data_IF_771050223039
#
_entry.id   IF_771050223039
#
_cell.length_a   1.000
_cell.length_b   1.000
_cell.length_c   1.000
_cell.angle_alpha   90.00
_cell.angle_beta   90.00
_cell.angle_gamma   90.00
#
_symmetry.space_group_name_H-M   'P 1'
#
loop_
_entity.id
_entity.type
_entity.pdbx_description
1 polymer ?
#
# COMPACT_ATOMS: atom_id res chain seq x y z
N UNK A 1 -4.95 -10.54 32.14
CA UNK A 1 -3.28 -10.23 31.69
C UNK A 1 -3.27 -9.53 29.67
N UNK A 2 -3.03 -8.36 29.78
CA UNK A 2 -2.95 -8.12 28.39
C UNK A 2 -1.03 -8.81 27.72
N UNK A 3 -1.79 -9.63 27.43
CA UNK A 3 -0.50 -10.23 26.93
C UNK A 3 0.33 -10.08 25.17
N UNK A 4 -0.57 -8.94 24.80
CA UNK A 4 0.09 -8.10 23.61
C UNK A 4 1.00 -7.18 24.39
N UNK A 5 0.97 -6.40 25.07
CA UNK A 5 1.68 -5.19 25.97
C UNK A 5 3.16 -6.06 26.49
N UNK A 6 3.37 -7.19 26.51
CA UNK A 6 4.76 -8.08 26.59
C UNK A 6 5.37 -8.24 25.76
N UNK A 7 6.62 -7.54 25.37
CA UNK A 7 7.58 -8.39 24.65
C UNK A 7 8.85 -9.21 25.49
N UNK A 8 9.51 -9.99 25.48
CA UNK A 8 10.61 -10.68 25.34
C UNK A 8 11.50 -9.74 26.81
N UNK A 9 11.38 -8.40 26.21
CA UNK A 9 12.44 -7.95 27.18
C UNK A 9 12.28 -7.06 27.98
N UNK A 10 10.72 -6.33 27.81
CA UNK A 10 9.45 -5.49 28.91
C UNK A 10 8.26 -5.66 29.06
N UNK A 11 7.58 -5.30 30.38
CA UNK A 11 6.00 -5.29 30.45
C UNK A 11 5.82 -3.91 30.42
N UNK A 12 6.55 -3.07 29.97
CA UNK A 12 6.14 -1.52 29.96
C UNK A 12 5.58 -1.00 28.57
N UNK A 13 4.79 -1.66 27.50
CA UNK A 13 4.44 -1.07 26.53
C UNK A 13 3.19 -0.49 26.84
N UNK A 14 2.69 0.27 25.91
CA UNK A 14 1.10 1.01 25.99
C UNK A 14 0.40 0.37 24.73
N UNK A 15 0.76 0.30 23.56
CA UNK A 15 0.36 -0.26 22.19
C UNK A 15 0.80 -1.23 22.07
N UNK A 16 -0.15 -2.66 21.82
CA UNK A 16 0.56 -3.72 20.80
C UNK A 16 0.80 -3.25 19.52
N UNK A 17 1.27 -3.77 18.97
CA UNK A 17 1.77 -3.92 17.22
C UNK A 17 0.88 -4.75 16.86
N UNK A 18 0.37 -4.24 15.44
CA UNK A 18 -0.30 -5.52 15.03
C UNK A 18 -0.35 -6.53 14.74
N UNK A 19 1.25 -6.68 14.41
CA UNK A 19 1.82 -7.86 14.12
C UNK A 19 1.88 -8.86 15.61
N UNK A 20 1.96 -8.15 16.57
CA UNK A 20 1.67 -8.90 17.96
C UNK A 20 -0.14 -9.34 18.11
N UNK A 21 -0.41 -8.02 17.69
CA UNK A 21 -2.24 -8.53 18.30
C UNK A 21 -2.40 -9.37 17.24
N UNK A 22 -2.30 -9.93 16.29
CA UNK A 22 -2.46 -10.80 15.15
C UNK A 22 -2.12 -12.35 15.24
N UNK A 23 -1.25 -12.52 16.26
CA UNK A 23 -0.66 -13.35 17.31
C UNK A 23 -1.54 -14.45 17.98
N UNK A 24 -2.68 -13.36 18.09
CA UNK A 24 -3.01 -14.17 19.39
C UNK A 24 -4.24 -14.80 19.18
N UNK A 25 -5.18 -16.12 19.59
CA UNK A 25 -6.45 -16.65 19.40
C UNK A 25 -7.74 -15.82 20.25
N UNK A 26 -7.49 -14.06 19.60
CA UNK A 26 -8.50 -12.94 20.31
C UNK A 26 -9.29 -13.27 18.56
N UNK A 27 -10.70 -13.03 19.08
CA UNK A 27 -11.77 -12.24 17.83
C UNK A 27 -11.07 -10.88 16.93
N UNK A 28 -10.38 -9.71 17.41
CA UNK A 28 -10.03 -9.44 17.13
C UNK A 28 -9.08 -9.47 15.62
N UNK A 29 -8.62 -11.09 15.31
CA UNK A 29 -7.67 -11.59 14.37
C UNK A 29 -8.91 -11.48 13.28
N UNK A 30 -9.96 -12.56 13.90
CA UNK A 30 -11.43 -12.60 12.84
C UNK A 30 -11.70 -11.10 11.93
N UNK A 31 -11.84 -9.89 12.59
CA UNK A 31 -11.98 -9.05 12.27
C UNK A 31 -11.56 -8.32 11.20
N UNK A 32 -9.88 -8.19 11.52
CA UNK A 32 -9.04 -8.25 11.06
C UNK A 32 -8.71 -8.71 9.55
N UNK A 33 -8.70 -9.90 9.68
CA UNK A 33 -8.69 -10.75 8.45
C UNK A 33 -9.89 -10.70 7.43
N UNK A 34 -11.18 -10.18 7.68
CA UNK A 34 -12.22 -9.71 7.14
C UNK A 34 -11.94 -8.61 6.44
N UNK A 35 -11.65 -7.63 7.01
CA UNK A 35 -11.29 -6.38 6.75
C UNK A 35 -10.21 -6.40 5.71
N UNK A 36 -8.71 -7.00 5.74
CA UNK A 36 -7.88 -7.17 5.02
C UNK A 36 -8.24 -7.84 3.76
N UNK A 37 -8.98 -9.03 3.99
CA UNK A 37 -9.90 -9.82 2.93
C UNK A 37 -10.92 -8.86 1.94
N UNK A 38 -11.56 -8.46 2.56
CA UNK A 38 -12.79 -7.15 1.55
C UNK A 38 -11.45 -6.41 0.97
N UNK A 39 -10.91 -5.89 1.64
CA UNK A 39 -9.64 -4.31 1.26
C UNK A 39 -8.95 -4.92 -0.07
N UNK A 40 -8.37 -6.29 -0.12
CA UNK A 40 -7.42 -6.90 -0.97
C UNK A 40 -8.49 -7.38 -2.00
N UNK A 41 -9.60 -8.09 -1.58
CA UNK A 41 -10.55 -8.69 -3.14
C UNK A 41 -10.62 -7.20 -4.28
N UNK A 42 -11.18 -6.40 -3.45
CA UNK A 42 -11.72 -5.40 -4.11
C UNK A 42 -10.52 -4.59 -4.69
N UNK A 43 -9.13 -4.51 -4.21
CA UNK A 43 -7.83 -3.76 -4.73
C UNK A 43 -7.65 -5.10 -6.18
N UNK A 44 -7.99 -6.02 -6.07
CA UNK A 44 -7.26 -7.33 -6.75
C UNK A 44 -8.42 -7.39 -8.06
N UNK A 45 -10.07 -6.87 -7.96
CA UNK A 45 -10.62 -6.55 -8.95
C UNK A 45 -10.49 -5.48 -9.69
N UNK A 46 -10.08 -4.58 -9.10
CA UNK A 46 -9.55 -3.25 -9.88
C UNK A 46 -8.65 -3.29 -10.49
N UNK A 47 -7.56 -4.30 -10.67
CA UNK A 47 -6.21 -4.14 -10.73
C UNK A 47 -6.59 -4.44 -12.85
N UNK A 48 -6.85 -4.99 -13.49
CA UNK A 48 -7.65 -5.12 -15.07
C UNK A 48 -7.97 -3.66 -15.45
N UNK A 49 -8.51 -3.14 -14.33
CA UNK A 49 -9.37 -2.11 -15.19
C UNK A 49 -8.69 -0.75 -15.13
N UNK A 50 -7.94 -0.77 -14.30
CA UNK A 50 -6.91 0.68 -13.83
C UNK A 50 -5.74 -0.02 -14.65
N UNK A 51 -5.07 -1.35 -14.89
CA UNK A 51 -4.37 -1.54 -16.32
C UNK A 51 -4.70 -0.82 -17.38
N UNK A 52 -5.61 -1.56 -17.67
CA UNK A 52 -6.21 -1.12 -18.80
C UNK A 52 -6.17 0.18 -19.56
N UNK A 53 -6.59 1.37 -18.62
CA UNK A 53 -6.64 2.57 -18.30
C UNK A 53 -5.22 3.44 -18.39
N UNK A 54 -3.76 2.82 -17.39
CA UNK A 54 -3.00 3.03 -17.71
C UNK A 54 -2.38 2.57 -19.01
N UNK A 55 -2.39 2.12 -19.77
CA UNK A 55 -1.90 1.37 -20.94
C UNK A 55 -1.95 2.31 -21.83
N UNK A 56 -3.72 2.62 -22.20
CA UNK A 56 -4.11 3.38 -22.75
C UNK A 56 -3.33 5.17 -22.70
N UNK A 57 -3.64 5.39 -21.54
CA UNK A 57 -3.53 6.79 -21.07
C UNK A 57 -1.92 7.10 -21.44
N UNK A 58 -1.11 6.31 -20.84
CA UNK A 58 0.35 6.49 -20.74
C UNK A 58 1.30 6.06 -22.48
N UNK A 59 0.93 5.09 -22.67
CA UNK A 59 0.94 4.15 -24.30
C UNK A 59 0.19 5.67 -25.22
N UNK A 60 -0.36 6.21 -25.53
CA UNK A 60 -0.74 7.11 -25.99
C UNK A 60 0.10 8.36 -26.15
N UNK A 61 0.39 8.75 -24.68
CA UNK A 61 0.64 10.36 -24.40
C UNK A 61 2.75 9.91 -24.63
N UNK A 62 3.33 8.89 -24.02
CA UNK A 62 4.62 8.98 -23.82
C UNK A 62 5.17 7.69 -24.99
N UNK A 63 4.13 7.06 -25.08
CA UNK A 63 4.55 5.95 -26.16
C UNK A 63 4.86 4.13 -25.96
N UNK A 64 4.22 3.71 -26.86
CA UNK A 64 4.54 2.19 -26.36
C UNK A 64 5.62 1.41 -25.34
N UNK A 65 6.87 1.91 -25.78
CA UNK A 65 8.15 1.16 -24.63
C UNK A 65 7.35 1.42 -23.41
N UNK A 66 6.70 2.02 -22.95
CA UNK A 66 6.32 2.55 -21.02
C UNK A 66 5.12 1.57 -21.32
N UNK A 67 4.93 0.43 -22.25
CA UNK A 67 3.94 -0.17 -21.91
C UNK A 67 4.44 -1.91 -21.18
N UNK A 68 5.47 -1.82 -20.98
CA UNK A 68 6.53 -2.95 -20.38
C UNK A 68 6.80 -2.53 -19.03
N UNK A 69 6.73 -1.40 -18.79
CA UNK A 69 6.97 -0.83 -17.52
C UNK A 69 5.74 -0.30 -16.44
N UNK A 70 4.35 -0.30 -17.35
CA UNK A 70 3.35 -0.43 -16.62
C UNK A 70 2.76 -1.54 -16.47
N UNK A 71 3.23 -2.60 -17.03
CA UNK A 71 3.03 -4.48 -17.15
C UNK A 71 3.48 -4.69 -15.52
N UNK A 72 4.64 -3.81 -15.46
CA UNK A 72 5.62 -4.20 -14.25
C UNK A 72 5.21 -3.97 -12.85
N UNK A 73 4.65 -2.35 -13.14
CA UNK A 73 3.70 -1.74 -12.16
C UNK A 73 2.80 -2.64 -11.15
N UNK A 74 2.00 -3.02 -12.27
CA UNK A 74 1.03 -4.01 -12.10
C UNK A 74 1.08 -5.10 -11.40
N UNK A 75 2.49 -5.80 -11.72
CA UNK A 75 2.89 -7.14 -10.96
C UNK A 75 3.70 -6.87 -10.07
N UNK A 76 4.17 -5.52 -9.89
CA UNK A 76 4.53 -5.39 -8.18
C UNK A 76 3.16 -4.93 -7.11
N UNK A 77 2.18 -3.96 -7.77
CA UNK A 77 0.89 -4.21 -7.18
C UNK A 77 0.40 -5.44 -6.68
N UNK A 78 0.18 -6.79 -7.62
CA UNK A 78 -0.31 -7.67 -7.21
C UNK A 78 0.55 -8.69 -6.33
N UNK A 79 1.97 -8.43 -6.40
CA UNK A 79 2.59 -8.84 -5.74
C UNK A 79 2.17 -8.45 -3.98
N UNK A 80 2.88 -7.12 -4.09
CA UNK A 80 2.12 -6.59 -3.06
C UNK A 80 0.75 -7.10 -2.13
N UNK A 81 -0.37 -7.15 -2.76
CA UNK A 81 -2.04 -7.47 -2.40
C UNK A 81 -1.43 -9.04 -2.32
N UNK A 82 -0.87 -10.03 -2.55
CA UNK A 82 -0.52 -11.04 -2.54
C UNK A 82 0.29 -11.21 -1.18
N UNK A 83 1.50 -10.80 -0.47
CA UNK A 83 2.29 -10.69 0.65
C UNK A 83 1.65 -9.98 1.66
N UNK A 84 0.82 -9.25 1.68
CA UNK A 84 -0.40 -8.45 2.54
C UNK A 84 -1.30 -9.40 3.00
N UNK A 85 -1.90 -10.09 2.12
CA UNK A 85 -2.71 -11.80 2.31
C UNK A 85 -2.04 -12.58 3.01
N UNK A 86 -1.29 -13.08 2.29
CA UNK A 86 -0.04 -14.21 3.13
C UNK A 86 0.65 -13.90 4.48
N UNK A 87 1.29 -12.22 4.65
CA UNK A 87 1.41 -11.95 5.94
C UNK A 87 0.09 -12.02 6.95
N UNK A 88 -1.04 -11.62 6.61
CA UNK A 88 -2.11 -11.71 7.71
C UNK A 88 -2.58 -13.07 7.82
N UNK A 89 -2.99 -14.25 6.92
CA UNK A 89 -2.76 -15.65 7.08
C UNK A 89 -2.04 -16.45 8.08
N UNK A 90 -0.69 -15.94 7.85
CA UNK A 90 0.81 -16.37 8.46
C UNK A 90 0.50 -16.12 9.63
N UNK A 91 -0.40 -17.16 10.93
CA UNK A 91 -0.22 -16.80 12.88
C UNK A 91 1.74 -16.59 12.77
N UNK A 92 1.83 -15.55 13.36
CA UNK A 92 3.41 -15.10 14.09
C UNK A 92 3.12 -15.96 15.73
N UNK A 93 2.57 -17.09 15.02
CA UNK A 93 2.93 -18.19 16.48
C UNK A 93 4.41 -18.77 16.28
N UNK A 94 4.81 -19.70 17.17
CA UNK A 94 6.44 -19.27 17.64
C UNK A 94 7.32 -19.79 16.80
N UNK A 95 6.79 -21.35 15.74
CA UNK A 95 7.15 -22.00 14.36
C UNK A 95 7.00 -21.36 13.05
N UNK A 96 6.39 -19.89 12.90
CA UNK A 96 5.80 -19.00 11.97
C UNK A 96 6.78 -17.31 11.95
N UNK A 97 7.12 -17.31 13.28
CA UNK A 97 7.41 -15.97 13.26
C UNK A 97 8.84 -15.72 12.20
N UNK A 98 9.41 -16.13 11.82
CA UNK A 98 10.56 -16.04 10.10
C UNK A 98 9.80 -15.98 9.29
N UNK A 99 8.72 -16.74 9.39
CA UNK A 99 8.25 -16.72 7.77
C UNK A 99 7.33 -15.41 7.88
N UNK A 100 6.43 -14.85 8.92
CA UNK A 100 5.69 -13.89 8.83
C UNK A 100 6.32 -12.46 8.95
N UNK A 101 8.14 -12.34 9.73
CA UNK A 101 8.77 -11.29 9.63
C UNK A 101 9.30 -10.91 7.49
N UNK A 102 9.66 -12.03 7.13
CA UNK A 102 10.12 -12.04 5.61
C UNK A 102 8.72 -12.12 4.67
N UNK A 103 7.72 -12.34 5.15
CA UNK A 103 6.91 -11.83 4.45
C UNK A 103 6.44 -10.85 3.86
N UNK A 104 6.35 -10.04 5.63
CA UNK A 104 6.10 -8.64 5.83
C UNK A 104 6.94 -7.24 5.31
N UNK A 105 8.71 -7.67 5.11
CA UNK A 105 9.28 -7.30 4.40
C UNK A 105 9.43 -7.48 2.71
N UNK A 106 8.84 -8.56 2.26
CA UNK A 106 8.57 -8.53 0.65
C UNK A 106 7.23 -7.83 0.67
N UNK A 107 6.21 -7.22 1.64
CA UNK A 107 5.06 -6.98 1.34
C UNK A 107 5.50 -5.04 1.25
N UNK A 108 6.65 -4.64 2.17
CA UNK A 108 7.33 -3.84 2.43
C UNK A 108 7.60 -3.63 0.90
N UNK A 109 8.34 -4.00 0.59
CA UNK A 109 9.50 -4.25 -0.36
C UNK A 109 8.76 -3.84 -2.09
N UNK A 110 7.77 -4.75 -2.06
CA UNK A 110 6.78 -4.55 -3.31
C UNK A 110 5.92 -3.02 -3.28
N UNK A 111 5.56 -3.27 -1.83
CA UNK A 111 5.10 -1.32 -1.99
C UNK A 111 5.55 -0.50 -1.81
N UNK A 112 6.86 -0.10 -1.76
CA UNK A 112 8.06 0.99 -2.06
C UNK A 112 8.16 0.91 -3.76
N UNK A 113 8.50 -0.41 -4.23
CA UNK A 113 8.87 -0.37 -5.65
C UNK A 113 7.49 0.06 -6.04
N UNK A 114 6.58 -0.54 -5.82
CA UNK A 114 5.34 0.35 -6.20
C UNK A 114 4.64 1.73 -6.98
N UNK A 115 4.84 2.51 -5.28
CA UNK A 115 5.01 3.64 -5.05
C UNK A 115 5.87 4.48 -5.72
N UNK A 116 6.99 3.73 -5.76
CA UNK A 116 8.38 4.38 -6.42
C UNK A 116 7.92 4.45 -8.36
N UNK A 117 7.68 3.46 -8.39
CA UNK A 117 7.37 3.35 -9.81
C UNK A 117 6.04 4.25 -10.49
N UNK A 118 5.22 4.15 -9.72
CA UNK A 118 3.77 4.88 -10.03
C UNK A 118 4.25 6.23 -9.92
N UNK A 119 4.95 7.04 -8.97
CA UNK A 119 4.74 8.03 -9.02
C UNK A 119 5.98 9.01 -9.95
N UNK A 120 6.82 8.35 -10.09
CA UNK A 120 7.64 8.70 -11.36
C UNK A 120 6.85 8.42 -12.57
N UNK A 121 6.33 7.56 -13.16
CA UNK A 121 5.25 7.83 -14.28
C UNK A 121 4.67 9.15 -13.90
N UNK A 122 3.98 8.99 -13.24
CA UNK A 122 3.17 10.07 -12.82
C UNK A 122 3.66 11.53 -13.06
N UNK A 123 5.28 11.72 -12.92
CA UNK A 123 6.00 12.69 -12.71
C UNK A 123 6.37 12.73 -14.38
N UNK A 124 6.80 12.05 -14.66
CA UNK A 124 7.06 11.66 -16.66
C UNK A 124 5.81 12.52 -17.42
N UNK A 125 4.22 11.96 -16.78
CA UNK A 125 3.38 12.36 -16.98
C UNK A 125 2.94 14.05 -17.49
N UNK A 126 2.86 14.33 -16.06
CA UNK A 126 2.82 15.59 -15.89
C UNK A 126 3.77 16.81 -16.52
N UNK A 127 5.21 16.62 -16.72
CA UNK A 127 5.62 17.05 -17.31
C UNK A 127 5.46 16.77 -19.16
N UNK A 128 5.11 15.92 -19.42
CA UNK A 128 4.88 15.68 -20.64
C UNK A 128 3.43 16.63 -21.03
N UNK A 129 2.95 16.23 -20.68
CA UNK A 129 1.02 17.15 -20.43
C UNK A 129 1.13 18.44 -20.14
N UNK A 130 2.09 19.18 -19.15
CA UNK A 130 1.52 20.38 -18.66
C UNK A 130 0.60 20.44 -17.52
N UNK A 131 -0.19 19.82 -17.45
CA UNK A 131 -1.42 19.72 -17.19
C UNK A 131 -1.10 19.80 -15.16
N UNK A 132 -2.09 21.21 -14.43
CA UNK A 132 -2.04 21.55 -13.46
C UNK A 132 -2.27 20.35 -12.66
N UNK A 133 -3.44 19.61 -13.08
CA UNK A 133 -4.10 18.51 -12.08
C UNK A 133 -3.07 17.40 -12.08
N UNK A 134 -2.83 17.07 -13.39
CA UNK A 134 -1.91 15.98 -12.98
C UNK A 134 0.00 16.23 -12.36
N UNK A 135 0.13 17.62 -12.19
CA UNK A 135 1.14 17.97 -11.85
C UNK A 135 0.78 17.99 -10.28
N UNK A 136 -0.82 18.27 -9.70
CA UNK A 136 -0.68 18.42 -8.09
C UNK A 136 -0.68 16.66 -7.46
N UNK A 137 -1.33 15.77 -8.42
CA UNK A 137 -1.28 14.66 -8.28
C UNK A 137 -0.07 14.14 -7.81
N UNK A 138 0.94 14.41 -8.92
CA UNK A 138 2.33 13.74 -8.85
C UNK A 138 2.73 14.58 -7.39
N UNK A 139 2.60 15.84 -7.28
CA UNK A 139 3.16 15.91 -5.95
C UNK A 139 2.70 15.55 -4.32
N UNK A 140 1.35 14.71 -4.48
CA UNK A 140 0.45 14.11 -3.29
C UNK A 140 1.39 12.98 -3.69
N UNK A 141 1.06 12.29 -4.57
CA UNK A 141 1.71 10.86 -4.49
C UNK A 141 3.58 10.97 -4.32
N UNK A 142 4.28 11.94 -4.74
CA UNK A 142 5.84 12.20 -4.42
C UNK A 142 5.77 12.03 -2.63
N UNK A 143 4.88 13.47 -2.05
CA UNK A 143 5.07 13.24 -1.01
C UNK A 143 4.47 12.29 0.20
N UNK A 144 3.33 11.46 -0.05
CA UNK A 144 3.04 10.40 0.42
C UNK A 144 4.46 9.37 0.43
N UNK A 145 4.65 9.03 -0.67
CA UNK A 145 6.19 8.26 -0.50
C UNK A 145 7.32 8.54 0.09
N UNK A 146 7.60 10.38 0.19
CA UNK A 146 8.32 10.48 0.93
C UNK A 146 8.24 10.19 2.75
N UNK A 147 6.53 10.51 3.02
CA UNK A 147 6.14 10.12 4.64
C UNK A 147 6.27 8.83 4.85
N UNK A 148 6.00 7.94 3.90
CA UNK A 148 6.01 6.37 4.04
C UNK A 148 7.70 6.09 4.02
N UNK A 149 8.42 6.31 3.22
CA UNK A 149 9.77 5.70 3.53
C UNK A 149 10.45 6.44 4.50
N UNK A 150 10.18 7.43 5.12
CA UNK A 150 10.14 8.27 6.57
C UNK A 150 10.03 7.44 7.73
N UNK A 151 8.76 7.11 7.23
CA UNK A 151 7.72 6.16 8.64
C UNK A 151 8.24 4.43 8.48
N UNK A 152 9.15 3.93 7.78
CA UNK A 152 9.63 2.68 7.40
C UNK A 152 11.31 2.91 7.96
N UNK A 153 11.75 3.90 7.74
CA UNK A 153 13.10 4.21 7.97
C UNK A 153 13.50 4.14 9.93
N UNK A 154 12.61 4.70 10.80
CA UNK A 154 11.53 4.88 11.57
C UNK A 154 11.87 3.74 11.95
N UNK A 155 10.71 2.99 11.44
CA UNK A 155 10.49 1.53 12.11
C UNK A 155 11.87 0.41 12.08
N UNK A 156 12.46 0.83 11.15
CA UNK A 156 13.95 -0.60 11.15
C UNK A 156 14.81 -0.20 12.23
N UNK A 157 14.58 1.75 12.15
CA UNK A 157 15.81 2.09 13.45
C UNK A 157 15.27 1.36 15.34
N UNK A 158 13.87 1.68 15.10
CA UNK A 158 13.45 0.89 16.38
C UNK A 158 13.32 -0.59 16.15
N UNK A 159 13.27 -0.75 15.35
CA UNK A 159 13.22 -2.47 15.53
C UNK A 159 14.70 -3.12 15.69
N UNK A 160 15.98 -2.50 14.77
CA UNK A 160 17.27 -2.37 15.37
C UNK A 160 17.74 -2.43 16.87
N UNK A 161 16.93 -0.56 17.31
CA UNK A 161 17.78 -0.71 18.75
C UNK A 161 16.73 -1.52 19.51
N UNK A 162 15.47 -2.04 19.45
CA UNK A 162 14.66 -2.88 20.16
C UNK A 162 15.49 -4.33 20.44
N UNK A 163 16.08 -4.72 19.23
CA UNK A 163 17.26 -6.03 18.88
C UNK A 163 18.08 -5.99 19.58
N UNK A 164 18.92 -5.15 19.66
CA UNK A 164 20.02 -4.84 19.91
C UNK A 164 20.39 -4.56 21.58
N UNK A 165 19.22 -3.42 22.03
CA UNK A 165 19.35 -3.05 23.56
C UNK A 165 18.34 -2.91 24.24
N UNK A 166 17.46 -3.57 23.81
CA UNK A 166 16.42 -3.71 24.48
C UNK A 166 15.61 -2.55 25.31
N UNK A 167 15.67 -1.49 25.17
CA UNK A 167 15.14 -0.18 25.73
C UNK A 167 14.10 -0.10 25.87
N UNK A 168 13.36 0.05 27.29
CA UNK A 168 12.00 0.39 27.43
C UNK A 168 11.55 1.38 26.33
N UNK A 169 10.05 0.67 26.55
CA UNK A 169 9.04 1.77 25.51
C UNK A 169 9.51 1.62 23.77
N UNK A 170 10.72 1.63 23.33
CA UNK A 170 10.62 1.75 21.85
C UNK A 170 9.76 0.83 21.25
N UNK A 171 9.25 -0.41 21.81
CA UNK A 171 8.10 -1.42 20.85
C UNK A 171 7.17 -0.63 21.00
N UNK A 172 6.61 0.66 21.69
CA UNK A 172 5.73 1.16 21.59
C UNK A 172 5.87 1.97 20.74
N UNK A 173 6.56 2.62 20.12
CA UNK A 173 7.07 3.68 19.35
C UNK A 173 7.38 2.85 18.34
N UNK A 174 7.72 1.71 18.04
CA UNK A 174 7.40 0.85 16.86
C UNK A 174 6.39 0.73 16.44
N UNK A 175 5.00 0.18 17.43
CA UNK A 175 3.36 -0.11 17.00
C UNK A 175 2.79 1.67 16.35
N UNK A 176 3.25 2.26 17.25
CA UNK A 176 2.86 3.70 16.52
C UNK A 176 2.97 3.96 14.79
N UNK A 177 4.25 3.96 14.66
CA UNK A 177 4.96 4.28 13.71
C UNK A 177 4.33 3.15 12.61
N UNK A 178 4.26 1.78 12.94
CA UNK A 178 3.50 0.58 12.06
C UNK A 178 2.03 0.90 11.82
N UNK A 179 1.19 1.55 12.68
CA UNK A 179 -0.55 1.90 12.50
C UNK A 179 0.14 3.20 11.12
N UNK A 180 1.01 4.29 11.52
CA UNK A 180 1.25 4.99 10.58
C UNK A 180 1.61 4.48 9.16
N UNK A 181 2.64 3.65 9.23
CA UNK A 181 2.55 3.36 7.77
C UNK A 181 1.61 2.34 7.10
N UNK A 182 0.98 1.49 7.71
CA UNK A 182 -0.43 1.18 7.46
C UNK A 182 -1.53 2.07 6.84
N UNK A 183 -1.66 3.76 7.17
CA UNK A 183 -2.44 3.82 6.79
C UNK A 183 -1.83 4.70 4.93
N UNK A 184 -0.81 5.73 5.64
CA UNK A 184 -0.34 5.84 4.43
C UNK A 184 0.19 4.81 3.36
N UNK A 185 -0.02 3.49 3.71
CA UNK A 185 0.13 2.84 2.52
C UNK A 185 -1.79 2.64 1.82
N UNK A 186 -2.58 3.01 2.83
CA UNK A 186 -4.26 2.84 2.05
C UNK A 186 -4.27 4.04 1.26
N UNK A 187 -3.67 5.21 2.64
CA UNK A 187 -3.97 6.74 1.54
C UNK A 187 -3.14 6.74 0.50
N UNK A 188 -1.91 6.24 -0.33
CA UNK A 188 -1.26 6.09 -1.22
C UNK A 188 -2.03 5.25 -2.42
N UNK A 189 -2.50 4.21 -2.18
CA UNK A 189 -3.23 3.23 -2.97
C UNK A 189 -5.16 3.73 -3.54
N UNK A 190 -5.43 4.72 -2.32
CA UNK A 190 -6.68 5.72 -2.39
C UNK A 190 -6.62 6.73 -3.57
N UNK A 191 -4.91 7.25 -3.16
CA UNK A 191 -5.02 8.71 -4.46
C UNK A 191 -4.82 7.98 -5.66
N UNK A 192 -4.35 6.85 -5.47
CA UNK A 192 -4.11 6.01 -6.86
C UNK A 192 -5.73 5.41 -7.90
N UNK A 193 -6.47 5.30 -7.06
CA UNK A 193 -7.04 5.28 -7.20
C UNK A 193 -8.28 6.06 -7.78
N UNK A 194 -8.23 7.21 -7.09
CA UNK A 194 -8.96 8.75 -7.22
C UNK A 194 -8.79 9.30 -8.60
N UNK A 195 -7.55 9.17 -9.13
CA UNK A 195 -6.71 9.66 -10.05
C UNK A 195 -7.75 8.92 -11.50
N UNK A 196 -8.32 7.39 -10.78
CA UNK A 196 -8.27 6.60 -12.30
C UNK A 196 -9.87 7.07 -12.13
N UNK A 197 -11.17 7.34 -11.01
CA UNK A 197 -12.18 7.85 -11.27
C UNK A 197 -12.68 9.07 -10.49
N UNK A 198 -13.16 9.67 -11.31
CA UNK A 198 -13.96 10.84 -10.84
C UNK A 198 -15.30 10.81 -10.65
N UNK A 199 -15.61 9.31 -10.68
CA UNK A 199 -17.64 9.23 -10.45
C UNK A 199 -17.43 7.82 -9.52
N UNK A 200 -18.83 8.93 -8.59
CA UNK A 200 -19.03 8.12 -7.13
C UNK A 200 -18.98 6.63 -7.56
N UNK A 201 -18.95 6.04 -6.43
CA UNK A 201 -18.62 4.34 -6.09
C UNK A 201 -19.67 3.62 -6.94
N UNK A 202 -20.94 3.73 -6.40
CA UNK A 202 -22.01 3.44 -7.45
C UNK A 202 -21.65 3.05 -8.75
N UNK A 203 -20.79 3.20 -9.67
CA UNK A 203 -20.29 2.85 -11.01
C UNK A 203 -19.43 1.14 -10.85
N UNK A 204 -18.65 1.15 -10.03
CA UNK A 204 -17.99 0.24 -9.76
C UNK A 204 -18.99 -1.15 -9.76
N UNK A 205 -20.24 -1.15 -9.38
CA UNK A 205 -20.77 -2.56 -10.08
C UNK A 205 -21.69 -2.70 -11.49
N UNK A 206 -21.67 -1.68 -12.15
CA UNK A 206 -21.62 -1.32 -13.48
C UNK A 206 -20.72 -1.42 -14.78
N UNK A 207 -19.32 -1.70 -13.76
CA UNK A 207 -18.05 -1.54 -15.03
C UNK A 207 -17.95 -2.78 -15.55
N UNK A 208 -18.52 -4.24 -15.20
CA UNK A 208 -18.43 -5.24 -15.72
C UNK A 208 -19.22 -5.40 -17.13
N UNK A 209 -20.14 -4.37 -17.25
CA UNK A 209 -21.01 -4.32 -18.33
C UNK A 209 -20.69 -3.40 -19.69
N UNK A 210 -19.90 -2.26 -19.04
CA UNK A 210 -20.16 -1.75 -20.26
C UNK A 210 -18.59 -0.68 -21.39
N UNK A 211 -17.46 -1.66 -20.63
CA UNK A 211 -16.53 -2.01 -21.78
C UNK A 211 -15.57 -0.08 -22.20
N UNK A 212 -16.17 1.08 -21.53
CA UNK A 212 -15.98 1.96 -21.79
C UNK A 212 -14.63 2.74 -20.89
N UNK A 213 -13.36 2.58 -21.80
CA UNK A 213 -12.00 2.93 -21.11
C UNK A 213 -11.85 4.53 -20.85
N UNK A 214 -12.05 5.01 -19.80
CA UNK A 214 -12.13 6.19 -19.65
C UNK A 214 -10.98 6.70 -19.82
N UNK A 215 -10.05 7.03 -20.49
CA UNK A 215 -9.27 8.04 -20.35
C UNK A 215 -9.11 9.37 -19.52
N UNK A 216 -7.74 9.33 -18.84
CA UNK A 216 -7.35 10.54 -18.24
C UNK A 216 -7.94 11.78 -18.84
N UNK A 217 -7.80 11.99 -19.96
CA UNK A 217 -7.92 13.23 -20.76
C UNK A 217 -9.35 13.97 -20.96
N UNK A 218 -10.81 12.85 -20.66
CA UNK A 218 -11.93 13.65 -21.05
C UNK A 218 -12.56 14.88 -20.47
N UNK A 219 -11.39 14.87 -19.29
CA UNK A 219 -12.02 15.79 -18.13
C UNK A 219 -11.61 16.92 -17.92
N UNK A 220 -10.92 17.12 -19.50
CA UNK A 220 -9.78 18.01 -19.41
C UNK A 220 -9.45 19.09 -20.84
N UNK A 221 -10.21 19.18 -21.98
CA UNK A 221 -10.57 19.93 -22.54
C UNK A 221 -11.67 20.66 -22.24
N UNK A 222 -11.43 22.21 -22.49
CA UNK A 222 -11.99 23.39 -22.51
C UNK A 222 -12.88 22.92 -24.03
N UNK A 223 -14.17 23.30 -24.39
CA UNK A 223 -14.78 22.97 -25.54
C UNK A 223 -14.38 24.20 -26.15
#
# INVERSE_FOLDING_TARGET
MNFGLSTHCTSANFLPSLSAAVSEEQPQRGTWLVAIGISSLLRLALIPSVMASYLVTFGRILGRAYCVGIRFLFMMNFAEITFLLLMSSISSSSNYVEAHRNTLAVFVLMSVLFMTLDSALFCLLAEHTGNSYLRRQSRIKRKLLIAYSFTLLVLATAYFVHTCYCPPYVYSLFSFFEYIAIFLNVAYHFVMLGVVHQKPIRSLLDFPISGEFFLFYDALLPQ
#
